data_IF_675584051550
#
_entry.id   IF_675584051550
#
_cell.length_a   1.000
_cell.length_b   1.000
_cell.length_c   1.000
_cell.angle_alpha   90.00
_cell.angle_beta   90.00
_cell.angle_gamma   90.00
#
_symmetry.space_group_name_H-M   'P 1'
#
loop_
_entity.id
_entity.type
_entity.pdbx_description
1 polymer ?
#
# COMPACT_ATOMS: atom_id res chain seq x y z
N UNK A 1 -23.16 -3.94 10.80
CA UNK A 1 -21.82 -4.09 10.25
C UNK A 1 -21.36 -2.97 10.38
N UNK A 2 -20.15 -2.33 11.11
CA UNK A 2 -19.79 -0.94 11.11
C UNK A 2 -19.00 -0.60 9.68
N UNK A 3 -19.47 0.76 9.41
CA UNK A 3 -18.98 0.78 7.95
C UNK A 3 -18.07 1.54 8.24
N UNK A 4 -16.70 0.95 8.38
CA UNK A 4 -14.85 1.56 8.51
C UNK A 4 -14.79 2.32 7.74
N UNK A 5 -15.56 3.02 6.59
CA UNK A 5 -15.04 4.21 5.95
C UNK A 5 -13.79 3.97 5.00
N UNK A 6 -13.16 2.61 4.88
CA UNK A 6 -12.20 1.96 4.46
C UNK A 6 -12.55 1.33 3.41
N UNK A 7 -12.33 2.21 2.09
CA UNK A 7 -12.39 1.48 0.49
C UNK A 7 -10.81 0.96 0.39
N UNK A 8 -11.11 -0.06 -0.03
CA UNK A 8 -10.43 -0.91 -1.00
C UNK A 8 -10.72 -0.73 -2.58
N UNK A 9 -9.25 -0.73 -3.47
CA UNK A 9 -9.65 -1.36 -4.66
C UNK A 9 -8.82 -2.89 -5.51
N UNK A 10 -9.98 -3.62 -6.12
CA UNK A 10 -9.53 -4.55 -6.54
C UNK A 10 -8.88 -4.86 -7.42
N UNK A 11 -8.49 -5.95 -8.15
CA UNK A 11 -7.64 -5.93 -9.59
C UNK A 11 -7.86 -5.09 -10.86
N UNK A 12 -9.27 -4.95 -10.81
CA UNK A 12 -10.72 -4.36 -11.92
C UNK A 12 -10.45 -2.95 -11.71
N UNK A 13 -9.84 -2.05 -10.24
CA UNK A 13 -9.88 -0.81 -9.95
C UNK A 13 -11.27 -0.76 -9.98
N UNK A 14 -12.37 -1.79 -9.56
CA UNK A 14 -13.21 -1.07 -8.58
C UNK A 14 -13.10 -1.13 -7.25
N UNK A 15 -13.65 0.08 -6.45
CA UNK A 15 -13.59 -0.05 -4.92
C UNK A 15 -14.76 -0.88 -4.33
N UNK A 16 -14.12 -1.75 -3.11
CA UNK A 16 -15.10 -2.48 -2.43
C UNK A 16 -14.53 -1.39 -1.03
N UNK A 17 -15.69 -1.87 0.00
CA UNK A 17 -16.17 -1.05 1.27
C UNK A 17 -15.24 -2.12 2.28
N UNK A 18 -14.46 -1.62 3.25
CA UNK A 18 -14.05 -2.84 4.48
C UNK A 18 -14.79 -2.84 5.17
N UNK A 19 -15.58 -3.71 5.49
CA UNK A 19 -16.06 -4.28 6.78
C UNK A 19 -15.39 -5.42 7.46
N UNK A 20 -15.60 -4.90 8.86
CA UNK A 20 -14.71 -5.98 9.73
C UNK A 20 -15.22 -5.00 11.48
N UNK A 21 -15.26 -5.99 12.02
CA UNK A 21 -15.70 -5.63 13.62
C UNK A 21 -14.54 -4.96 14.51
N UNK A 22 -14.95 -4.40 15.68
CA UNK A 22 -13.81 -3.84 16.62
C UNK A 22 -12.38 -5.00 16.94
N UNK A 23 -12.86 -6.11 16.68
CA UNK A 23 -12.29 -7.13 17.76
C UNK A 23 -11.46 -8.40 16.10
N UNK A 24 -11.70 -7.55 15.03
CA UNK A 24 -10.70 -7.57 14.25
C UNK A 24 -10.06 -6.78 13.95
N UNK A 25 -8.65 -7.54 13.31
CA UNK A 25 -7.88 -6.37 12.49
C UNK A 25 -7.58 -6.77 10.64
N UNK A 26 -7.24 -5.93 10.13
CA UNK A 26 -6.98 -5.92 8.20
C UNK A 26 -5.26 -5.87 8.52
N UNK A 27 -5.06 -6.70 7.64
CA UNK A 27 -4.02 -6.75 7.47
C UNK A 27 -4.00 -6.45 5.74
N UNK A 28 -2.85 -5.22 5.49
CA UNK A 28 -2.95 -4.83 3.92
C UNK A 28 -1.24 -4.88 3.42
N UNK A 29 -0.96 -5.36 2.27
CA UNK A 29 0.56 -5.38 1.86
C UNK A 29 0.30 -4.11 0.82
N UNK A 30 1.87 -3.43 1.25
CA UNK A 30 2.49 -2.54 0.62
C UNK A 30 3.63 -2.47 -0.79
N UNK A 31 4.03 -1.25 -0.72
CA UNK A 31 4.65 -1.68 -1.98
C UNK A 31 6.10 -2.37 -1.93
N UNK A 32 6.37 -2.77 -0.68
CA UNK A 32 7.68 -3.16 -0.36
C UNK A 32 7.45 -4.92 -0.77
N UNK A 33 6.13 -5.08 -0.54
CA UNK A 33 5.89 -6.91 -0.57
C UNK A 33 5.62 -7.15 -1.67
N UNK A 34 4.66 -6.29 -2.61
CA UNK A 34 5.04 -6.10 -4.14
C UNK A 34 6.05 -6.20 -5.08
N UNK A 35 6.72 -5.55 -4.71
CA UNK A 35 8.31 -5.62 -5.46
C UNK A 35 9.18 -7.36 -4.98
N UNK A 36 9.27 -6.93 -3.85
CA UNK A 36 10.32 -8.61 -2.94
C UNK A 36 9.23 -10.02 -3.30
N UNK A 37 8.28 -9.95 -3.87
CA UNK A 37 7.30 -11.00 -3.90
C UNK A 37 7.12 -11.03 -6.17
N UNK A 38 7.94 -10.11 -6.60
CA UNK A 38 7.71 -9.97 -7.89
C UNK A 38 6.42 -10.11 -8.55
N UNK A 39 5.42 -9.29 -8.12
CA UNK A 39 4.31 -8.59 -8.21
C UNK A 39 3.42 -9.63 -8.13
N UNK A 40 3.81 -11.58 -7.34
CA UNK A 40 2.80 -12.17 -7.03
C UNK A 40 1.78 -11.78 -5.77
N UNK A 41 2.23 -11.14 -4.86
CA UNK A 41 1.72 -10.75 -3.62
C UNK A 41 0.83 -8.96 -4.22
N UNK A 42 -0.02 -8.95 -4.67
CA UNK A 42 -0.47 -7.12 -4.59
C UNK A 42 -0.13 -6.31 -3.24
N UNK A 43 0.20 -5.29 -3.61
CA UNK A 43 0.03 -4.01 -2.80
C UNK A 43 -1.37 -3.63 -3.07
N UNK A 44 -2.34 -3.44 -2.51
CA UNK A 44 -3.95 -2.89 -2.56
C UNK A 44 -3.82 -1.61 -2.47
N UNK A 45 -3.98 -0.27 -3.40
CA UNK A 45 -4.37 0.63 -3.34
C UNK A 45 -5.89 0.78 -2.10
N UNK A 46 -5.66 1.69 -1.67
CA UNK A 46 -7.25 1.99 -0.12
C UNK A 46 -7.01 3.70 -0.29
N UNK A 47 -8.01 4.36 0.65
CA UNK A 47 -8.17 5.15 1.15
C UNK A 47 -9.37 5.11 1.84
N UNK A 48 -9.43 5.76 3.19
CA UNK A 48 -10.36 6.17 4.27
C UNK A 48 -11.24 7.15 3.74
N UNK A 49 -12.64 7.16 2.70
CA UNK A 49 -13.69 8.06 2.19
C UNK A 49 -14.74 8.04 3.34
N UNK A 50 -15.03 9.38 3.74
CA UNK A 50 -15.88 9.53 4.46
C UNK A 50 -17.26 10.10 3.72
N UNK A 51 -18.12 9.47 3.53
CA UNK A 51 -19.38 10.16 2.85
C UNK A 51 -19.89 11.62 3.37
N UNK A 52 -19.80 12.09 2.39
CA UNK A 52 -19.85 13.64 2.83
C UNK A 52 -21.82 13.88 3.43
N UNK A 53 -22.79 12.82 3.51
CA UNK A 53 -23.78 13.05 4.46
C UNK A 53 -23.22 12.80 5.53
N UNK A 54 -22.09 12.30 5.81
CA UNK A 54 -21.79 11.55 7.11
C UNK A 54 -21.77 12.80 8.59
N UNK A 55 -22.19 12.22 9.38
CA UNK A 55 -22.24 13.29 10.87
C UNK A 55 -20.82 13.92 11.02
N UNK A 56 -20.74 14.94 11.38
CA UNK A 56 -20.18 16.26 11.68
C UNK A 56 -19.34 15.48 12.96
N UNK A 57 -20.26 14.70 13.90
CA UNK A 57 -19.99 14.31 15.25
C UNK A 57 -19.34 13.11 14.75
N UNK A 58 -19.23 12.35 13.85
CA UNK A 58 -18.65 11.26 14.23
C UNK A 58 -17.53 11.36 14.16
N UNK A 59 -16.51 10.37 15.53
CA UNK A 59 -15.22 10.36 15.91
C UNK A 59 -14.98 8.64 15.10
N UNK A 60 -13.97 8.50 13.98
CA UNK A 60 -13.46 7.38 13.96
C UNK A 60 -11.48 7.18 14.90
N UNK A 61 -11.71 6.39 15.62
CA UNK A 61 -10.43 6.09 15.71
C UNK A 61 -9.55 4.79 15.13
N UNK A 62 -8.41 5.08 14.78
CA UNK A 62 -7.42 3.93 13.49
C UNK A 62 -6.18 3.93 14.83
N UNK A 63 -6.22 2.32 15.00
CA UNK A 63 -4.38 2.62 15.39
C UNK A 63 -4.18 1.75 14.02
N UNK A 64 -2.88 2.02 13.48
CA UNK A 64 -1.46 1.72 12.35
C UNK A 64 -0.21 1.39 12.91
N UNK A 65 -0.01 -0.14 12.43
CA UNK A 65 1.53 -0.75 13.05
C UNK A 65 1.77 -1.13 11.17
N UNK A 66 2.61 -0.75 10.85
CA UNK A 66 3.87 -0.85 10.17
C UNK A 66 4.39 -2.33 10.41
N UNK A 67 4.51 -2.87 9.77
CA UNK A 67 5.43 -4.24 9.86
C UNK A 67 6.35 -4.34 8.64
N UNK A 68 7.65 -3.40 8.45
CA UNK A 68 8.69 -3.28 7.57
C UNK A 68 9.95 -3.89 7.61
N UNK A 69 10.84 -4.32 6.53
CA UNK A 69 11.90 -5.01 6.63
C UNK A 69 12.93 -3.88 7.37
N UNK A 70 14.41 -4.64 7.96
CA UNK A 70 15.57 -3.63 8.40
C UNK A 70 15.80 -3.01 7.49
N UNK A 71 16.19 -1.46 8.23
CA UNK A 71 16.34 -0.44 6.92
C UNK A 71 17.75 -1.01 6.07
N UNK A 72 18.48 -1.70 6.56
CA UNK A 72 19.96 -2.48 6.16
C UNK A 72 19.41 -3.23 5.34
N UNK A 73 18.38 -3.79 4.81
CA UNK A 73 17.88 -5.00 4.03
C UNK A 73 18.18 -4.18 2.75
N UNK A 74 18.23 -5.38 1.69
CA UNK A 74 18.83 -4.90 0.13
C UNK A 74 17.87 -5.37 -0.49
N UNK A 75 16.87 -4.35 -1.58
CA UNK A 75 15.68 -5.35 -1.75
C UNK A 75 15.79 -5.53 -3.20
N UNK A 76 15.37 -6.83 -3.58
CA UNK A 76 15.62 -7.25 -4.56
C UNK A 76 14.12 -7.82 -5.69
N UNK A 77 13.93 -8.10 -6.80
CA UNK A 77 12.63 -8.81 -7.54
C UNK A 77 13.56 -11.08 -7.39
N UNK A 78 12.92 -11.82 -6.94
CA UNK A 78 13.67 -12.59 -6.34
C UNK A 78 14.12 -12.82 -7.83
N UNK A 79 13.01 -12.99 -9.17
CA UNK A 79 12.80 -14.14 -10.12
C UNK A 79 13.94 -13.17 -11.05
N UNK A 80 14.16 -12.37 -11.10
CA UNK A 80 14.83 -11.87 -12.36
C UNK A 80 14.39 -10.50 -12.77
N UNK A 81 13.28 -10.66 -12.96
CA UNK A 81 12.55 -9.57 -13.87
C UNK A 81 12.62 -8.30 -13.24
N UNK A 82 12.56 -7.45 -14.60
CA UNK A 82 13.02 -5.88 -14.23
C UNK A 82 11.57 -5.40 -13.61
N UNK A 83 11.80 -4.50 -12.87
CA UNK A 83 10.55 -3.65 -12.01
C UNK A 83 9.77 -3.73 -13.30
N UNK A 84 9.49 -2.56 -14.11
CA UNK A 84 9.47 -2.38 -15.37
C UNK A 84 7.93 -3.87 -15.94
N UNK A 85 8.69 -5.27 -15.98
CA UNK A 85 7.95 -6.28 -16.34
C UNK A 85 7.25 -6.66 -15.33
N UNK A 86 7.47 -6.54 -14.16
CA UNK A 86 5.88 -6.91 -13.20
C UNK A 86 5.09 -6.13 -13.16
N UNK A 87 5.31 -4.73 -13.18
CA UNK A 87 4.30 -3.74 -13.16
C UNK A 87 3.43 -3.84 -14.29
N UNK A 88 3.93 -4.28 -15.26
CA UNK A 88 2.96 -4.19 -16.92
C UNK A 88 2.10 -5.83 -16.98
N UNK A 89 2.65 -6.68 -15.84
CA UNK A 89 1.63 -7.63 -15.59
C UNK A 89 0.75 -7.24 -14.72
N UNK A 90 0.78 -6.71 -14.25
CA UNK A 90 -0.55 -6.15 -12.81
C UNK A 90 -1.52 -5.50 -13.55
N UNK A 91 -2.70 -6.45 -13.21
CA UNK A 91 -4.02 -5.91 -13.83
C UNK A 91 -4.25 -4.41 -13.12
N UNK A 92 -3.80 -3.99 -11.66
CA UNK A 92 -4.32 -2.34 -11.18
C UNK A 92 -3.55 -1.43 -11.94
N UNK A 93 -2.29 -1.52 -12.91
CA UNK A 93 -1.45 -1.16 -13.37
C UNK A 93 -1.53 0.63 -12.97
N UNK A 94 -0.68 0.85 -12.09
CA UNK A 94 -0.30 2.50 -12.77
C UNK A 94 -0.49 2.83 -10.57
N UNK A 95 -0.86 2.51 -9.86
CA UNK A 95 -1.60 3.15 -8.50
C UNK A 95 -0.49 3.06 -7.74
N UNK A 96 0.71 2.64 -7.61
CA UNK A 96 1.58 2.38 -6.51
C UNK A 96 2.57 3.61 -6.78
N UNK A 97 2.17 4.77 -6.32
CA UNK A 97 3.12 5.87 -6.42
C UNK A 97 4.32 5.43 -5.93
N UNK A 98 3.88 5.02 -4.61
CA UNK A 98 5.41 4.69 -3.89
C UNK A 98 6.47 4.08 -4.66
N UNK A 99 6.24 3.18 -5.70
CA UNK A 99 7.05 2.50 -6.50
C UNK A 99 8.07 3.34 -7.76
N UNK A 100 7.17 4.76 -7.71
CA UNK A 100 8.18 5.35 -8.43
C UNK A 100 9.81 5.43 -8.41
N UNK A 101 9.77 4.95 -7.13
CA UNK A 101 11.47 5.24 -6.46
C UNK A 101 11.91 4.08 -6.17
N UNK A 102 11.38 2.98 -6.72
CA UNK A 102 12.49 1.35 -6.24
C UNK A 102 13.42 1.62 -7.66
N UNK A 103 14.54 1.38 -6.90
CA UNK A 103 15.85 0.86 -8.12
C UNK A 103 16.34 -0.40 -7.44
N UNK A 104 16.44 -1.30 -8.33
CA UNK A 104 16.95 -2.39 -8.23
C UNK A 104 18.44 -2.78 -7.11
N UNK A 105 18.18 -3.62 -6.39
CA UNK A 105 19.05 -3.68 -5.43
C UNK A 105 19.58 -2.69 -4.22
N UNK A 106 18.57 -1.65 -4.11
CA UNK A 106 18.31 -0.36 -3.50
C UNK A 106 18.56 -0.58 -1.71
N UNK A 107 18.55 -0.46 -0.83
CA UNK A 107 18.22 -0.27 0.73
C UNK A 107 16.69 -0.35 1.10
N UNK A 108 16.70 -0.62 1.88
CA UNK A 108 15.07 -0.37 1.82
C UNK A 108 15.15 0.98 2.74
N UNK A 109 15.67 1.03 3.48
CA UNK A 109 15.99 3.16 3.88
C UNK A 109 16.05 3.88 2.90
N UNK A 110 16.67 3.08 1.82
CA UNK A 110 16.91 4.24 0.85
C UNK A 110 15.06 4.61 -0.35
N UNK A 111 14.46 3.85 -0.47
CA UNK A 111 13.22 3.17 -0.72
C UNK A 111 12.20 4.01 0.02
N UNK A 112 12.12 4.20 1.50
CA UNK A 112 11.27 4.33 2.37
C UNK A 112 11.64 5.26 2.40
N UNK A 113 12.82 6.08 2.61
CA UNK A 113 12.98 7.91 2.55
C UNK A 113 12.64 8.95 1.45
N UNK A 114 12.37 8.32 0.41
CA UNK A 114 11.32 8.46 -0.76
C UNK A 114 10.17 8.23 -0.87
N UNK A 115 9.53 7.35 -0.39
CA UNK A 115 8.17 7.24 0.39
C UNK A 115 7.80 8.36 1.11
N UNK A 116 8.59 8.94 1.95
CA UNK A 116 8.75 9.52 3.39
C UNK A 116 8.00 11.10 2.92
N UNK A 117 8.78 11.64 1.86
CA UNK A 117 9.49 12.96 1.09
C UNK A 117 7.70 12.71 0.11
N UNK A 118 7.03 11.93 -0.15
CA UNK A 118 6.19 11.89 -0.98
C UNK A 118 4.99 12.17 -0.46
N UNK A 119 4.91 11.66 0.86
CA UNK A 119 4.03 10.91 2.03
C UNK A 119 3.54 12.19 2.80
N UNK A 120 4.73 12.84 3.47
CA UNK A 120 4.65 13.98 4.15
C UNK A 120 5.07 15.23 3.82
N UNK A 121 5.25 15.25 2.40
CA UNK A 121 5.45 16.72 1.85
C UNK A 121 7.31 16.92 2.82
N UNK A 122 7.76 16.24 2.99
CA UNK A 122 9.33 16.52 3.53
C UNK A 122 9.98 17.14 1.89
N UNK A 123 10.33 18.71 2.68
CA UNK A 123 11.36 19.26 1.16
C UNK A 123 12.54 18.43 1.49
#
# INVERSE_FOLDING_TARGET
>A
MDNTALALKDRHGWEHQAVFSQDEFLIITASAMFIESAGYIPATPHAVKIPDEAPKNLYRVQAVSFFEPDLNHRMIIPTGESFQEIVARDPCGFEYRDTDFYRDGCYFKEFHDEIAKSVYNLK
#
